data_IF_704405793252
#
_entry.id   IF_704405793252
#
_cell.length_a   1.000
_cell.length_b   1.000
_cell.length_c   1.000
_cell.angle_alpha   90.00
_cell.angle_beta   90.00
_cell.angle_gamma   90.00
#
_symmetry.space_group_name_H-M   'P 1'
#
loop_
_entity.id
_entity.type
_entity.pdbx_description
1 polymer ?
#
# COMPACT_ATOMS: atom_id res chain seq x y z
N UNK A 1 37.87 -45.60 5.16
CA UNK A 1 36.33 -45.85 3.88
C UNK A 1 35.46 -44.71 4.66
N UNK A 2 35.24 -43.43 3.59
CA UNK A 2 34.33 -42.51 4.19
C UNK A 2 32.94 -42.66 2.80
N UNK A 3 32.20 -42.91 2.95
CA UNK A 3 30.76 -42.79 2.42
C UNK A 3 30.39 -41.29 1.97
N UNK A 4 30.68 -41.30 0.75
CA UNK A 4 30.56 -39.85 0.01
C UNK A 4 28.52 -40.20 -0.47
N UNK A 5 28.11 -39.21 0.20
CA UNK A 5 26.26 -39.04 0.34
C UNK A 5 26.25 -38.46 -1.85
N UNK A 6 25.20 -38.91 -2.15
CA UNK A 6 25.06 -38.07 -4.05
C UNK A 6 23.66 -37.16 -3.47
N UNK A 7 24.59 -35.73 -4.29
CA UNK A 7 23.82 -34.79 -4.15
C UNK A 7 22.43 -35.17 -5.05
N UNK A 8 21.09 -34.99 -5.12
CA UNK A 8 20.11 -35.12 -6.14
C UNK A 8 20.08 -33.68 -6.88
N UNK A 9 19.71 -34.20 -7.96
CA UNK A 9 19.67 -32.88 -8.80
C UNK A 9 18.48 -31.79 -8.68
N UNK A 10 18.38 -30.28 -8.28
CA UNK A 10 17.30 -29.86 -8.51
C UNK A 10 16.85 -29.90 -9.68
N UNK A 11 15.15 -30.14 -10.00
CA UNK A 11 14.25 -29.95 -10.76
C UNK A 11 14.44 -28.47 -11.46
N UNK A 12 14.98 -28.70 -12.86
CA UNK A 12 14.75 -27.45 -13.30
C UNK A 12 13.22 -26.92 -13.38
N UNK A 13 13.44 -25.38 -13.02
CA UNK A 13 12.29 -24.47 -13.20
C UNK A 13 11.94 -25.08 -14.97
N UNK A 14 10.64 -25.40 -14.90
CA UNK A 14 9.83 -25.56 -16.04
C UNK A 14 9.71 -24.25 -16.52
N UNK A 15 9.81 -24.14 -18.14
CA UNK A 15 9.99 -22.81 -19.17
C UNK A 15 8.43 -22.41 -18.75
N UNK A 16 8.10 -20.86 -18.41
CA UNK A 16 6.95 -20.24 -18.94
C UNK A 16 5.90 -20.81 -19.91
N UNK A 17 4.69 -21.06 -19.56
CA UNK A 17 4.20 -21.45 -21.10
C UNK A 17 4.28 -20.03 -22.35
N UNK A 18 4.42 -20.77 -23.20
CA UNK A 18 4.64 -19.99 -24.84
C UNK A 18 3.51 -19.18 -25.09
N UNK A 19 3.17 -18.66 -24.28
CA UNK A 19 2.02 -17.99 -24.20
C UNK A 19 2.04 -16.65 -25.73
N UNK A 20 2.60 -16.56 -26.13
CA UNK A 20 2.88 -16.07 -27.36
C UNK A 20 2.11 -16.25 -28.86
N UNK A 21 1.25 -17.52 -28.70
CA UNK A 21 0.62 -18.22 -29.90
C UNK A 21 -0.68 -18.08 -29.64
N UNK A 22 -1.59 -17.41 -28.83
CA UNK A 22 -2.77 -17.97 -28.71
C UNK A 22 -3.69 -16.78 -29.55
N UNK A 23 -5.04 -17.31 -30.04
CA UNK A 23 -5.49 -16.29 -31.47
C UNK A 23 -6.32 -15.41 -30.54
N UNK A 24 -5.94 -14.38 -31.11
CA UNK A 24 -6.92 -12.84 -30.93
C UNK A 24 -8.15 -13.03 -30.99
N UNK A 25 -8.56 -12.77 -29.40
CA UNK A 25 -9.97 -12.78 -29.08
C UNK A 25 -10.73 -11.76 -29.81
N UNK A 26 -11.90 -12.52 -29.82
CA UNK A 26 -13.17 -11.32 -30.40
C UNK A 26 -14.05 -10.81 -29.61
N UNK A 27 -13.81 -9.64 -29.65
CA UNK A 27 -14.64 -8.69 -28.49
C UNK A 27 -15.96 -7.76 -29.15
N UNK A 28 -17.00 -7.92 -29.01
CA UNK A 28 -18.02 -7.28 -29.97
C UNK A 28 -18.87 -6.61 -28.47
N UNK A 29 -18.81 -5.63 -29.24
CA UNK A 29 -19.76 -4.33 -28.11
C UNK A 29 -20.90 -3.95 -28.75
N UNK A 30 -22.18 -4.15 -28.06
CA UNK A 30 -22.96 -3.75 -28.53
C UNK A 30 -23.93 -1.96 -27.82
N UNK A 31 -23.91 -1.62 -28.29
CA UNK A 31 -25.17 -0.10 -27.33
C UNK A 31 -25.64 0.28 -28.44
N UNK A 32 -27.35 0.48 -27.62
CA UNK A 32 -28.90 0.21 -27.91
C UNK A 32 -29.60 -0.94 -28.61
N UNK A 33 -28.43 -1.99 -28.82
CA UNK A 33 -28.76 -3.35 -29.75
C UNK A 33 -27.90 -3.16 -31.00
N UNK A 34 -27.15 -2.05 -31.16
CA UNK A 34 -26.49 -2.10 -32.31
C UNK A 34 -24.81 -1.99 -32.11
N UNK A 35 -24.31 -2.77 -33.40
CA UNK A 35 -22.90 -3.23 -32.93
C UNK A 35 -22.09 -1.83 -32.94
N UNK A 36 -20.93 -1.96 -31.90
CA UNK A 36 -20.41 -0.61 -31.95
C UNK A 36 -19.12 -0.54 -33.14
N UNK A 37 -19.24 0.78 -33.70
CA UNK A 37 -18.11 0.75 -34.86
C UNK A 37 -16.98 0.02 -35.01
N UNK A 38 -15.93 -0.75 -35.91
CA UNK A 38 -14.81 -1.03 -35.55
C UNK A 38 -13.69 -0.26 -35.86
N UNK A 39 -13.73 1.43 -36.28
CA UNK A 39 -13.47 2.24 -36.46
C UNK A 39 -13.00 3.19 -34.87
N UNK A 40 -13.55 2.26 -33.83
CA UNK A 40 -13.03 3.25 -32.43
C UNK A 40 -12.53 1.73 -31.87
N UNK A 41 -11.14 2.24 -31.67
CA UNK A 41 -10.18 0.83 -31.11
C UNK A 41 -10.23 0.76 -29.64
N UNK A 42 -10.57 -0.46 -29.36
CA UNK A 42 -10.74 -0.94 -27.94
C UNK A 42 -9.79 -0.95 -27.30
N UNK A 43 -9.46 -0.28 -26.25
CA UNK A 43 -7.72 -0.71 -25.95
C UNK A 43 -7.86 -1.44 -24.97
N UNK A 44 -8.88 -1.40 -24.01
CA UNK A 44 -8.93 -2.01 -22.71
C UNK A 44 -10.34 -2.34 -22.54
N UNK A 45 -10.49 -3.81 -21.81
CA UNK A 45 -12.01 -4.12 -21.50
C UNK A 45 -11.87 -4.68 -19.97
N UNK A 46 -12.86 -4.48 -19.00
CA UNK A 46 -12.77 -4.59 -18.08
C UNK A 46 -14.18 -5.30 -17.80
N UNK A 47 -14.78 -6.65 -17.07
CA UNK A 47 -15.66 -6.77 -16.88
C UNK A 47 -15.75 -7.34 -15.36
N UNK A 48 -16.37 -6.97 -14.67
CA UNK A 48 -16.27 -7.98 -13.20
C UNK A 48 -17.69 -7.91 -12.46
N UNK A 49 -18.14 -8.73 -12.38
CA UNK A 49 -19.29 -10.05 -11.90
C UNK A 49 -18.88 -10.64 -10.60
N UNK A 50 -19.46 -10.50 -9.23
CA UNK A 50 -19.76 -10.99 -8.16
C UNK A 50 -21.20 -11.08 -7.65
N UNK A 51 -21.24 -12.31 -7.06
CA UNK A 51 -22.49 -12.81 -6.37
C UNK A 51 -22.81 -11.32 -5.10
N UNK A 52 -24.30 -11.18 -6.15
CA UNK A 52 -24.78 -10.62 -4.70
C UNK A 52 -24.20 -8.84 -4.90
N UNK A 53 -23.66 -8.85 -5.96
CA UNK A 53 -23.27 -6.92 -5.87
C UNK A 53 -23.74 -6.44 -7.27
N UNK A 54 -23.89 -5.42 -7.79
CA UNK A 54 -23.91 -5.09 -9.28
C UNK A 54 -22.95 -5.22 -9.78
N UNK A 55 -23.28 -6.47 -10.97
CA UNK A 55 -21.85 -6.36 -11.73
C UNK A 55 -21.55 -4.71 -12.36
N UNK A 56 -20.28 -4.41 -12.63
CA UNK A 56 -19.48 -3.06 -13.37
C UNK A 56 -18.96 -3.95 -14.74
N UNK A 57 -18.64 -2.70 -15.74
CA UNK A 57 -17.88 -3.28 -16.79
C UNK A 57 -17.36 -1.37 -17.03
N UNK A 58 -16.16 -1.81 -17.59
CA UNK A 58 -15.17 -0.15 -17.72
C UNK A 58 -14.36 -0.76 -19.10
N UNK A 59 -14.74 0.46 -20.01
CA UNK A 59 -13.96 0.22 -21.74
C UNK A 59 -12.91 1.37 -21.28
N UNK A 60 -11.96 1.00 -22.05
CA UNK A 60 -11.15 2.53 -22.51
C UNK A 60 -11.70 2.80 -23.90
N UNK A 61 -11.41 3.15 -24.83
CA UNK A 61 -11.56 3.49 -26.21
C UNK A 61 -10.60 4.56 -26.25
N UNK A 62 -9.69 4.68 -27.43
CA UNK A 62 -8.70 5.07 -27.71
C UNK A 62 -10.06 6.09 -28.88
N UNK A 63 -10.18 7.25 -28.70
CA UNK A 63 -10.87 8.51 -29.52
C UNK A 63 -10.00 9.02 -30.76
N UNK A 64 -9.83 7.99 -31.93
CA UNK A 64 -8.89 8.53 -32.51
C UNK A 64 -9.94 9.73 -33.83
N UNK A 65 -11.05 10.30 -32.96
CA UNK A 65 -12.12 11.17 -33.96
C UNK A 65 -11.35 12.64 -33.51
N UNK A 66 -11.25 12.90 -32.35
CA UNK A 66 -10.47 14.05 -31.76
C UNK A 66 -8.90 14.69 -32.07
N UNK A 67 -8.52 14.27 -33.23
CA UNK A 67 -7.34 14.28 -33.96
C UNK A 67 -7.55 15.64 -34.90
N UNK A 68 -8.74 15.51 -35.24
CA UNK A 68 -8.98 16.27 -36.39
C UNK A 68 -10.14 17.44 -36.69
N UNK A 69 -11.14 16.97 -35.49
CA UNK A 69 -12.12 18.49 -34.79
C UNK A 69 -12.96 18.63 -34.33
N UNK A 70 -12.77 19.94 -33.31
CA UNK A 70 -13.46 20.44 -31.89
C UNK A 70 -15.04 20.80 -32.43
N UNK A 71 -15.05 20.58 -33.25
CA UNK A 71 -16.99 21.49 -33.00
C UNK A 71 -17.70 20.33 -33.74
N UNK A 72 -17.97 18.73 -33.35
CA UNK A 72 -19.55 18.51 -33.79
C UNK A 72 -19.14 17.15 -32.39
N UNK A 73 -20.04 17.40 -31.59
CA UNK A 73 -19.81 15.98 -30.67
C UNK A 73 -21.55 15.18 -31.56
N UNK A 74 -21.21 14.44 -32.27
CA UNK A 74 -22.53 13.53 -32.17
C UNK A 74 -22.95 12.83 -30.73
N UNK A 75 -23.79 12.40 -30.41
CA UNK A 75 -24.40 11.90 -29.36
C UNK A 75 -23.97 10.57 -29.27
N UNK A 76 -22.61 10.09 -28.74
CA UNK A 76 -21.81 9.16 -28.59
C UNK A 76 -22.86 8.04 -28.24
N UNK A 77 -22.97 6.76 -29.20
CA UNK A 77 -24.02 5.67 -28.70
C UNK A 77 -23.94 5.05 -27.23
N UNK A 78 -22.80 5.42 -26.27
CA UNK A 78 -22.24 5.26 -25.53
C UNK A 78 -22.83 6.37 -24.26
N UNK A 79 -23.91 7.38 -24.67
CA UNK A 79 -24.06 8.28 -23.66
C UNK A 79 -25.10 7.85 -22.35
N UNK A 80 -25.30 8.47 -21.39
CA UNK A 80 -25.10 7.92 -20.06
C UNK A 80 -26.96 7.34 -19.88
N UNK A 81 -26.67 6.17 -19.84
CA UNK A 81 -27.84 6.03 -19.67
C UNK A 81 -28.32 4.52 -20.89
N UNK A 82 -27.53 4.95 -21.76
CA UNK A 82 -27.38 3.93 -22.75
C UNK A 82 -27.45 2.47 -22.72
N UNK A 83 -27.96 1.27 -23.22
CA UNK A 83 -27.68 -0.10 -23.29
C UNK A 83 -26.25 -0.86 -23.57
N UNK A 84 -25.81 -1.02 -22.82
CA UNK A 84 -24.30 -1.91 -23.57
C UNK A 84 -24.80 -3.38 -22.91
N UNK A 85 -24.02 -4.23 -24.14
CA UNK A 85 -24.07 -5.44 -23.99
C UNK A 85 -22.66 -6.02 -24.51
N UNK A 86 -21.81 -6.75 -23.82
CA UNK A 86 -20.37 -6.73 -24.35
C UNK A 86 -20.21 -8.44 -24.39
N UNK A 87 -20.33 -9.12 -25.35
CA UNK A 87 -19.41 -10.61 -26.14
C UNK A 87 -18.37 -10.62 -25.98
N UNK A 88 -17.95 -11.66 -25.35
CA UNK A 88 -16.19 -12.12 -25.56
C UNK A 88 -16.27 -13.57 -26.13
N UNK A 89 -15.22 -13.58 -26.75
CA UNK A 89 -15.32 -15.20 -27.62
C UNK A 89 -13.85 -15.31 -27.83
N UNK A 90 -13.42 -16.84 -28.17
CA UNK A 90 -12.41 -17.03 -29.40
C UNK A 90 -12.45 -16.69 -30.84
N UNK A 91 -11.77 -17.32 -31.42
CA UNK A 91 -11.82 -17.24 -33.00
C UNK A 91 -13.52 -17.76 -33.66
N UNK A 92 -13.92 -18.92 -32.93
CA UNK A 92 -15.10 -19.44 -33.34
C UNK A 92 -16.53 -19.15 -32.99
N UNK A 93 -16.53 -18.56 -31.83
CA UNK A 93 -17.90 -17.93 -31.22
C UNK A 93 -17.56 -17.00 -29.97
N UNK A 94 -18.54 -15.77 -30.11
CA UNK A 94 -18.52 -14.93 -29.04
C UNK A 94 -20.14 -15.35 -28.31
N UNK A 95 -19.58 -14.87 -26.64
CA UNK A 95 -20.92 -15.32 -25.91
C UNK A 95 -21.15 -14.09 -25.18
N UNK A 96 -22.31 -13.65 -24.60
CA UNK A 96 -22.64 -12.79 -23.69
C UNK A 96 -21.99 -12.53 -22.29
N UNK A 97 -20.87 -11.87 -21.69
CA UNK A 97 -20.90 -11.83 -20.65
C UNK A 97 -20.64 -11.20 -19.96
N UNK A 98 -21.51 -9.32 -20.33
CA UNK A 98 -21.72 -8.60 -19.29
C UNK A 98 -23.28 -7.93 -20.44
N UNK A 99 -24.23 -7.37 -19.72
CA UNK A 99 -25.10 -6.64 -19.87
C UNK A 99 -25.67 -5.56 -18.54
N UNK A 100 -26.01 -4.34 -19.46
CA UNK A 100 -25.93 -3.02 -18.16
C UNK A 100 -25.84 -1.97 -19.15
N UNK A 101 -26.19 -0.92 -18.08
CA UNK A 101 -26.29 0.37 -18.54
C UNK A 101 -25.06 1.35 -18.30
N UNK A 102 -24.61 2.39 -18.98
CA UNK A 102 -23.92 3.17 -18.84
C UNK A 102 -24.34 4.38 -17.61
N UNK A 103 -23.34 4.22 -17.22
CA UNK A 103 -23.42 5.46 -15.43
C UNK A 103 -22.01 6.33 -15.34
N UNK A 104 -21.26 6.16 -16.11
CA UNK A 104 -20.26 7.49 -16.06
C UNK A 104 -19.60 7.26 -17.11
N UNK A 105 -18.83 8.16 -17.69
CA UNK A 105 -17.73 8.49 -18.69
C UNK A 105 -16.66 9.32 -18.32
N UNK A 106 -15.34 9.27 -18.74
CA UNK A 106 -14.27 10.28 -18.67
C UNK A 106 -13.65 10.47 -19.28
N UNK A 107 -13.31 11.36 -20.26
CA UNK A 107 -12.37 11.55 -21.20
C UNK A 107 -11.19 12.29 -20.78
N UNK A 108 -10.03 11.31 -21.24
CA UNK A 108 -8.60 11.49 -20.89
C UNK A 108 -8.25 12.32 -21.87
N UNK A 109 -7.49 13.64 -21.78
CA UNK A 109 -6.40 13.87 -23.12
C UNK A 109 -5.19 14.15 -22.39
N UNK A 110 -4.03 13.18 -22.51
CA UNK A 110 -2.66 13.19 -21.89
C UNK A 110 -1.99 14.33 -22.36
N UNK A 111 -0.53 14.71 -22.35
CA UNK A 111 0.27 15.51 -23.01
C UNK A 111 0.66 15.33 -24.39
N UNK A 112 0.35 13.78 -24.35
CA UNK A 112 0.64 13.21 -25.90
C UNK A 112 -0.20 13.27 -26.90
N UNK A 113 -1.18 13.97 -26.85
CA UNK A 113 -2.05 14.42 -27.59
C UNK A 113 -3.29 13.18 -27.67
N UNK A 114 -3.16 11.74 -26.92
CA UNK A 114 -4.02 10.91 -27.45
C UNK A 114 -5.32 10.73 -26.43
N UNK A 115 -6.55 11.56 -27.23
CA UNK A 115 -7.20 11.23 -26.22
C UNK A 115 -7.84 10.01 -25.92
N UNK A 116 -8.39 9.66 -24.64
CA UNK A 116 -9.22 8.26 -24.26
C UNK A 116 -9.89 8.33 -23.61
N UNK A 117 -11.23 7.44 -24.07
CA UNK A 117 -12.58 7.89 -23.37
C UNK A 117 -12.98 6.70 -22.41
N UNK A 118 -13.13 6.64 -21.46
CA UNK A 118 -13.41 5.23 -20.45
C UNK A 118 -14.85 5.96 -20.34
N UNK A 119 -15.06 4.66 -19.98
CA UNK A 119 -16.97 4.36 -20.17
C UNK A 119 -16.79 3.16 -18.78
N UNK A 120 -17.71 3.96 -18.05
CA UNK A 120 -18.12 2.81 -16.92
C UNK A 120 -19.71 2.37 -17.00
N UNK A 121 -19.84 0.88 -16.88
CA UNK A 121 -21.32 0.29 -17.37
C UNK A 121 -21.49 -0.33 -15.93
N UNK A 122 -22.92 -0.47 -15.40
CA UNK A 122 -23.41 -1.35 -14.40
C UNK A 122 -24.26 -1.69 -15.16
N UNK A 123 -24.79 -2.77 -14.36
CA UNK A 123 -25.68 -3.47 -14.19
C UNK A 123 -26.66 -2.48 -13.54
N UNK A 124 -28.19 -2.63 -13.24
CA UNK A 124 -29.18 -2.53 -12.86
C UNK A 124 -29.16 -3.38 -11.80
N UNK A 125 -29.56 -3.03 -10.32
CA UNK A 125 -29.58 -4.15 -8.98
C UNK A 125 -30.62 -4.61 -9.28
N UNK A 126 -30.73 -5.96 -9.43
CA UNK A 126 -31.87 -6.51 -9.88
C UNK A 126 -31.95 -6.95 -8.09
N UNK A 127 -33.28 -6.53 -7.59
CA UNK A 127 -34.04 -7.58 -6.66
C UNK A 127 -33.87 -8.82 -6.72
N UNK A 128 -33.38 -9.66 -6.59
CA UNK A 128 -32.96 -10.98 -7.13
C UNK A 128 -34.20 -11.80 -6.11
N UNK A 129 -35.66 -11.55 -6.43
CA UNK A 129 -36.40 -12.50 -6.55
C UNK A 129 -36.46 -13.61 -6.49
N UNK A 130 -35.83 -14.89 -5.84
CA UNK A 130 -35.04 -15.82 -5.70
C UNK A 130 -35.30 -16.71 -7.20
N UNK A 131 -34.55 -16.82 -7.83
CA UNK A 131 -33.54 -18.00 -8.98
C UNK A 131 -33.59 -18.81 -8.13
N UNK A 132 -33.93 -20.36 -7.66
CA UNK A 132 -33.56 -21.21 -7.36
C UNK A 132 -32.02 -21.95 -8.15
N UNK A 133 -31.10 -21.64 -7.74
CA UNK A 133 -29.57 -21.76 -8.37
C UNK A 133 -29.92 -23.52 -8.03
N UNK A 134 -29.53 -24.69 -8.85
CA UNK A 134 -29.74 -25.66 -8.61
C UNK A 134 -28.20 -25.97 -7.72
N UNK A 135 -28.34 -26.77 -6.87
CA UNK A 135 -26.99 -27.06 -6.14
C UNK A 135 -26.49 -27.58 -6.26
N UNK A 136 -26.47 -28.72 -7.64
CA UNK A 136 -26.12 -29.74 -8.21
C UNK A 136 -25.09 -29.15 -9.24
N UNK A 137 -24.10 -29.45 -9.32
CA UNK A 137 -22.89 -29.06 -10.48
C UNK A 137 -23.66 -30.24 -11.75
N UNK A 138 -24.01 -29.34 -12.74
CA UNK A 138 -23.71 -30.42 -14.47
C UNK A 138 -22.98 -31.66 -14.30
N UNK A 139 -23.18 -32.01 -15.12
CA UNK A 139 -22.45 -33.04 -15.83
C UNK A 139 -22.37 -33.18 -17.34
N UNK A 140 -21.57 -32.92 -18.16
CA UNK A 140 -20.17 -32.36 -17.95
C UNK A 140 -20.14 -30.99 -17.51
N UNK A 141 -18.89 -30.52 -16.52
CA UNK A 141 -18.80 -29.10 -16.44
C UNK A 141 -18.97 -28.06 -17.34
N UNK A 142 -18.85 -26.78 -17.57
CA UNK A 142 -19.01 -25.61 -18.26
C UNK A 142 -17.48 -25.26 -19.27
N UNK A 143 -16.74 -25.74 -18.04
CA UNK A 143 -15.29 -25.13 -18.20
C UNK A 143 -14.61 -26.29 -17.44
N UNK A 144 -13.27 -26.97 -18.08
CA UNK A 144 -12.45 -27.03 -17.42
C UNK A 144 -10.82 -26.19 -16.96
N UNK A 145 -10.11 -26.27 -15.88
CA UNK A 145 -8.94 -25.89 -15.92
C UNK A 145 -8.34 -26.93 -14.95
N UNK A 146 -7.15 -27.03 -15.70
CA UNK A 146 -6.20 -27.98 -15.64
C UNK A 146 -4.67 -26.96 -15.38
N UNK A 147 -4.17 -27.16 -14.24
CA UNK A 147 -2.72 -27.18 -13.97
C UNK A 147 -1.92 -27.10 -14.93
N UNK A 148 -0.88 -26.28 -15.69
CA UNK A 148 -0.34 -26.76 -16.76
C UNK A 148 -0.51 -26.76 -17.96
N UNK A 149 -1.99 -26.20 -18.69
CA UNK A 149 -2.72 -26.48 -19.67
C UNK A 149 -3.54 -24.75 -19.74
N UNK A 150 -4.20 -24.75 -19.01
CA UNK A 150 -5.26 -23.06 -19.26
C UNK A 150 -5.13 -22.77 -17.89
N UNK A 151 -4.56 -23.26 -16.92
CA UNK A 151 -4.59 -22.40 -15.56
C UNK A 151 -3.53 -21.79 -16.04
N UNK A 152 -3.76 -20.34 -15.60
CA UNK A 152 -2.13 -19.77 -15.72
C UNK A 152 -1.65 -19.11 -13.97
N UNK A 153 -2.05 -19.15 -12.98
CA UNK A 153 -2.16 -18.66 -11.85
C UNK A 153 -3.52 -18.90 -10.95
N UNK A 154 -2.91 -19.90 -9.31
CA UNK A 154 -3.92 -20.48 -8.67
C UNK A 154 -3.50 -20.05 -6.98
N UNK A 155 -4.83 -19.69 -6.48
CA UNK A 155 -4.63 -19.26 -4.83
C UNK A 155 -5.16 -20.08 -4.43
N UNK A 156 -5.00 -20.94 -3.76
CA UNK A 156 -6.02 -21.45 -2.60
C UNK A 156 -6.44 -21.66 -0.86
N UNK A 157 -7.13 -21.39 -0.15
CA UNK A 157 -7.23 -21.60 1.24
C UNK A 157 -8.19 -22.56 1.68
N UNK A 158 -7.87 -22.88 2.96
CA UNK A 158 -9.15 -23.51 3.60
C UNK A 158 -9.79 -22.52 4.45
N UNK A 159 -11.29 -23.04 5.11
CA UNK A 159 -11.68 -22.56 5.95
C UNK A 159 -11.05 -22.78 6.97
N UNK A 160 -11.56 -21.92 8.74
CA UNK A 160 -11.05 -22.69 10.26
C UNK A 160 -11.98 -23.45 10.08
N UNK A 161 -13.06 -23.47 9.63
CA UNK A 161 -13.95 -25.28 10.11
C UNK A 161 -13.11 -26.19 9.40
N UNK A 162 -12.04 -26.22 8.14
CA UNK A 162 -11.89 -26.68 7.68
C UNK A 162 -10.57 -27.77 8.68
N UNK A 163 -9.71 -26.60 8.97
CA UNK A 163 -9.03 -26.76 9.82
C UNK A 163 -8.69 -27.62 10.86
N UNK A 164 -9.85 -27.21 11.31
CA UNK A 164 -10.14 -28.04 12.76
C UNK A 164 -10.95 -29.28 12.82
N UNK A 165 -11.59 -29.77 11.48
CA UNK A 165 -12.28 -30.96 11.81
C UNK A 165 -10.59 -32.15 11.16
N UNK A 166 -9.86 -31.87 11.25
CA UNK A 166 -8.48 -32.85 11.07
C UNK A 166 -8.63 -33.70 10.00
N UNK A 167 -8.03 -33.66 8.92
CA UNK A 167 -7.62 -35.07 8.16
C UNK A 167 -8.43 -35.62 7.60
N UNK A 168 -9.38 -35.45 6.67
CA UNK A 168 -10.16 -35.28 5.91
C UNK A 168 -10.78 -34.73 4.78
N UNK A 169 -10.37 -33.69 3.77
CA UNK A 169 -10.81 -32.95 3.18
C UNK A 169 -11.36 -33.59 1.56
N UNK A 170 -12.50 -33.50 1.31
CA UNK A 170 -12.93 -34.55 0.73
C UNK A 170 -12.50 -33.33 -0.83
N UNK A 171 -12.57 -34.07 -2.35
CA UNK A 171 -12.27 -33.62 -3.43
C UNK A 171 -13.54 -32.36 -3.49
N UNK A 172 -13.16 -31.10 -4.04
CA UNK A 172 -13.95 -29.87 -3.97
C UNK A 172 -15.16 -29.66 -2.88
N UNK A 173 -14.32 -28.93 -1.98
CA UNK A 173 -14.88 -29.11 -0.42
C UNK A 173 -15.37 -27.71 -0.41
N UNK A 174 -16.99 -26.97 -0.06
CA UNK A 174 -17.45 -26.30 0.20
C UNK A 174 -16.48 -25.56 1.75
N UNK A 175 -15.86 -25.93 1.65
CA UNK A 175 -14.75 -25.05 3.08
C UNK A 175 -13.57 -24.43 2.64
N UNK A 176 -13.21 -24.54 1.28
CA UNK A 176 -11.85 -24.52 0.38
C UNK A 176 -12.44 -23.09 -0.22
N UNK A 177 -11.93 -22.16 -0.50
CA UNK A 177 -11.93 -20.87 -1.38
C UNK A 177 -10.64 -20.76 -2.35
N UNK A 178 -10.65 -19.60 -3.04
CA UNK A 178 -9.50 -19.11 -3.78
C UNK A 178 -9.99 -18.08 -4.88
N UNK A 179 -8.86 -18.30 -5.43
CA UNK A 179 -8.48 -17.37 -6.86
C UNK A 179 -7.79 -17.70 -7.83
N UNK A 180 -8.30 -18.08 -9.19
CA UNK A 180 -7.48 -18.90 -10.05
C UNK A 180 -7.52 -17.74 -11.40
N UNK A 181 -6.64 -18.14 -12.29
CA UNK A 181 -6.44 -17.17 -12.98
C UNK A 181 -6.31 -17.93 -14.49
N UNK A 182 -7.15 -17.66 -15.56
CA UNK A 182 -6.95 -19.07 -16.70
C UNK A 182 -7.32 -18.06 -18.25
N UNK A 183 -6.53 -18.08 -19.00
CA UNK A 183 -6.74 -18.10 -20.63
C UNK A 183 -8.71 -17.43 -20.65
N UNK A 184 -8.72 -16.50 -21.27
CA UNK A 184 -9.76 -16.35 -21.55
C UNK A 184 -11.25 -17.15 -21.95
N UNK A 185 -12.33 -17.04 -21.00
CA UNK A 185 -13.13 -17.96 -21.43
C UNK A 185 -14.58 -16.85 -21.01
N UNK A 186 -15.32 -17.46 -21.80
CA UNK A 186 -16.78 -16.89 -22.07
C UNK A 186 -17.93 -17.81 -20.96
N UNK A 187 -17.26 -19.31 -20.64
CA UNK A 187 -18.02 -19.93 -20.29
C UNK A 187 -17.71 -19.30 -18.23
N UNK A 188 -16.82 -18.74 -18.27
CA UNK A 188 -16.29 -18.50 -16.49
C UNK A 188 -17.85 -17.03 -16.59
N UNK A 189 -18.40 -17.43 -16.07
CA UNK A 189 -19.92 -16.81 -15.41
C UNK A 189 -19.65 -16.91 -14.12
N UNK A 190 -20.69 -15.86 -13.32
CA UNK A 190 -20.79 -15.99 -12.04
C UNK A 190 -22.12 -17.04 -11.94
N UNK A 191 -22.02 -17.66 -10.47
CA UNK A 191 -23.01 -19.20 -10.26
C UNK A 191 -22.51 -20.07 -11.27
N UNK A 192 -21.99 -19.79 -12.40
CA UNK A 192 -21.42 -21.13 -13.04
C UNK A 192 -20.17 -22.32 -12.36
N UNK A 193 -20.78 -23.42 -13.02
CA UNK A 193 -19.55 -24.76 -12.19
C UNK A 193 -18.32 -24.58 -13.34
N UNK A 194 -17.17 -24.54 -13.03
CA UNK A 194 -15.94 -24.75 -13.19
C UNK A 194 -15.21 -26.06 -12.60
N UNK A 195 -14.87 -26.92 -13.39
CA UNK A 195 -14.07 -28.28 -12.85
C UNK A 195 -12.55 -27.81 -13.14
N UNK A 196 -11.72 -27.72 -11.75
CA UNK A 196 -10.24 -27.40 -11.45
C UNK A 196 -9.94 -29.23 -11.86
N UNK A 197 -8.48 -29.28 -12.16
CA UNK A 197 -7.81 -30.47 -11.96
C UNK A 197 -6.29 -30.33 -12.00
N UNK A 198 -5.75 -31.36 -11.24
CA UNK A 198 -4.35 -31.34 -11.27
C UNK A 198 -3.89 -30.23 -9.85
N UNK A 199 -4.81 -29.99 -9.05
CA UNK A 199 -4.52 -28.72 -7.91
C UNK A 199 -4.47 -29.71 -6.26
N UNK A 200 -4.52 -30.91 -6.26
CA UNK A 200 -5.04 -31.63 -5.27
C UNK A 200 -6.55 -31.52 -4.39
N UNK A 201 -6.46 -32.55 -3.42
CA UNK A 201 -7.68 -32.19 -2.67
C UNK A 201 -7.12 -31.22 -1.39
N UNK A 202 -8.57 -29.99 -1.43
CA UNK A 202 -9.58 -30.13 -1.69
C UNK A 202 -9.93 -29.41 -2.94
N UNK A 203 -9.02 -28.79 -3.73
CA UNK A 203 -9.68 -28.26 -5.07
C UNK A 203 -9.80 -28.43 -5.88
N UNK A 204 -9.38 -29.98 -6.12
CA UNK A 204 -9.62 -30.66 -7.27
C UNK A 204 -11.43 -31.14 -7.36
N UNK A 205 -11.95 -31.01 -8.65
CA UNK A 205 -13.16 -31.20 -9.11
C UNK A 205 -14.23 -29.83 -9.41
N UNK A 206 -15.33 -29.82 -9.15
CA UNK A 206 -16.40 -29.50 -9.70
C UNK A 206 -16.20 -27.95 -8.44
N UNK A 207 -16.21 -27.20 -8.75
CA UNK A 207 -16.37 -25.31 -8.34
C UNK A 207 -16.98 -24.09 -8.49
N UNK A 208 -18.02 -23.90 -8.13
CA UNK A 208 -19.04 -22.93 -8.25
C UNK A 208 -18.33 -21.29 -8.09
N UNK A 209 -18.55 -20.48 -9.25
CA UNK A 209 -18.02 -19.51 -9.17
C UNK A 209 -18.77 -17.99 -8.76
N UNK A 210 -18.20 -17.59 -7.77
CA UNK A 210 -18.99 -16.28 -6.87
C UNK A 210 -18.34 -15.08 -7.33
N UNK A 211 -16.92 -14.94 -8.10
CA UNK A 211 -16.81 -13.75 -9.09
C UNK A 211 -16.17 -13.81 -10.13
N UNK A 212 -16.34 -13.40 -11.08
CA UNK A 212 -15.36 -13.27 -12.43
C UNK A 212 -15.02 -11.94 -12.64
N UNK A 213 -13.51 -12.14 -13.22
CA UNK A 213 -13.21 -11.05 -14.05
C UNK A 213 -12.47 -10.90 -15.10
N UNK A 214 -12.87 -10.68 -16.27
CA UNK A 214 -12.48 -10.26 -17.81
C UNK A 214 -11.65 -9.37 -17.67
N UNK A 215 -10.52 -9.22 -18.45
CA UNK A 215 -9.68 -8.26 -18.43
C UNK A 215 -9.13 -8.84 -20.22
N UNK A 216 -9.54 -7.54 -20.79
CA UNK A 216 -8.92 -7.70 -22.62
C UNK A 216 -7.83 -6.70 -22.46
N UNK A 217 -6.77 -6.86 -22.85
CA UNK A 217 -5.85 -5.82 -23.15
C UNK A 217 -4.94 -6.15 -24.12
N UNK A 218 -4.82 -5.24 -25.04
CA UNK A 218 -3.25 -5.44 -25.99
C UNK A 218 -3.70 -6.65 -26.84
N UNK A 219 -5.09 -7.24 -27.63
CA UNK A 219 -5.61 -8.14 -27.71
C UNK A 219 -5.57 -9.59 -26.87
N UNK A 220 -4.61 -9.72 -25.24
CA UNK A 220 -4.62 -11.11 -24.96
C UNK A 220 -6.14 -10.48 -24.29
N UNK A 221 -6.87 -11.78 -23.76
CA UNK A 221 -7.84 -11.97 -22.86
C UNK A 221 -7.51 -12.96 -21.36
N UNK A 222 -7.75 -12.72 -20.46
CA UNK A 222 -7.41 -13.09 -19.32
C UNK A 222 -8.51 -13.16 -18.19
N UNK A 223 -8.79 -14.26 -17.59
CA UNK A 223 -10.80 -14.34 -16.71
C UNK A 223 -9.86 -14.88 -15.30
N UNK A 224 -10.19 -13.84 -14.29
CA UNK A 224 -9.82 -14.21 -13.21
C UNK A 224 -11.17 -14.63 -12.68
N UNK A 225 -11.21 -15.68 -11.61
CA UNK A 225 -12.31 -16.75 -10.98
C UNK A 225 -11.98 -16.34 -9.46
N UNK A 226 -12.97 -16.28 -8.74
CA UNK A 226 -13.04 -16.27 -7.50
C UNK A 226 -13.92 -17.25 -7.41
N UNK A 227 -13.77 -18.24 -6.39
CA UNK A 227 -14.99 -19.33 -5.86
C UNK A 227 -14.72 -19.79 -4.20
N UNK A 228 -15.70 -19.78 -3.70
CA UNK A 228 -15.73 -20.58 -2.39
C UNK A 228 -15.56 -19.15 -0.86
N UNK A 229 -15.47 -19.43 -0.10
CA UNK A 229 -15.31 -18.86 1.60
C UNK A 229 -14.25 -18.04 1.35
N UNK A 230 -14.25 -16.85 1.63
CA UNK A 230 -13.62 -15.43 1.75
C UNK A 230 -12.63 -15.76 2.53
N UNK A 231 -11.09 -15.19 1.69
CA UNK A 231 -10.06 -15.33 2.62
C UNK A 231 -10.13 -15.30 4.23
N UNK A 232 -9.61 -15.93 5.15
CA UNK A 232 -9.56 -16.01 6.13
C UNK A 232 -8.91 -14.82 6.48
N UNK A 233 -9.09 -13.72 7.96
CA UNK A 233 -8.61 -12.09 7.97
C UNK A 233 -6.82 -13.13 8.25
N UNK A 234 -6.10 -12.17 8.07
CA UNK A 234 -5.08 -12.69 8.53
C UNK A 234 -4.64 -12.82 9.95
N UNK A 235 -3.87 -13.23 10.46
CA UNK A 235 -3.84 -13.40 12.02
C UNK A 235 -3.31 -12.24 12.33
N UNK A 236 -3.89 -11.31 12.99
CA UNK A 236 -2.95 -10.21 13.60
C UNK A 236 -1.91 -10.59 14.43
N UNK A 237 -1.03 -9.69 14.27
CA UNK A 237 0.44 -9.61 14.28
C UNK A 237 0.63 -9.30 15.71
N UNK A 238 1.80 -10.45 16.83
CA UNK A 238 1.65 -9.93 17.72
C UNK A 238 1.65 -8.41 18.35
N UNK A 239 1.48 -7.33 19.17
CA UNK A 239 1.79 -5.89 19.34
C UNK A 239 2.93 -5.84 19.61
N UNK A 240 4.08 -6.87 19.88
CA UNK A 240 5.34 -6.15 19.88
C UNK A 240 6.02 -6.90 19.26
N UNK A 241 6.85 -6.27 18.57
CA UNK A 241 8.25 -6.71 17.95
C UNK A 241 9.22 -6.54 18.04
N UNK A 242 10.25 -7.00 18.94
CA UNK A 242 11.32 -7.21 18.83
C UNK A 242 12.11 -7.87 18.05
N UNK A 243 13.48 -6.86 16.79
CA UNK A 243 14.47 -7.42 16.13
C UNK A 243 15.49 -7.87 16.99
N UNK A 244 15.80 -8.66 17.57
CA UNK A 244 16.62 -9.07 18.16
C UNK A 244 18.42 -9.26 17.19
N UNK A 245 19.22 -9.20 17.58
CA UNK A 245 20.40 -9.60 17.20
C UNK A 245 21.36 -10.32 18.28
N UNK A 246 22.34 -11.56 17.61
CA UNK A 246 22.51 -12.43 18.33
C UNK A 246 23.81 -11.84 19.34
N UNK A 247 24.35 -10.47 19.03
CA UNK A 247 24.85 -9.50 19.85
C UNK A 247 24.19 -8.52 21.31
N UNK A 248 22.61 -9.42 21.01
CA UNK A 248 22.36 -8.90 22.27
C UNK A 248 21.55 -7.23 21.81
N UNK A 249 21.99 -6.60 21.03
CA UNK A 249 21.28 -5.63 20.45
C UNK A 249 19.76 -5.57 20.10
N UNK A 250 18.84 -4.68 20.46
CA UNK A 250 17.54 -4.97 20.28
C UNK A 250 16.53 -3.96 19.86
N UNK A 251 16.02 -3.78 18.75
CA UNK A 251 15.24 -3.10 18.15
C UNK A 251 13.25 -3.42 18.38
N UNK A 252 12.65 -2.97 19.28
CA UNK A 252 11.37 -3.07 19.82
C UNK A 252 10.46 -1.91 19.16
N UNK A 253 9.24 -2.39 18.06
CA UNK A 253 8.14 -2.10 17.79
C UNK A 253 6.89 -2.35 18.69
N UNK A 254 6.55 -1.44 19.61
CA UNK A 254 5.18 -2.00 19.98
C UNK A 254 4.00 -1.18 19.35
N UNK A 255 3.38 -1.74 19.13
CA UNK A 255 2.29 -1.20 18.19
C UNK A 255 0.63 -0.93 19.08
N UNK A 256 1.42 -1.31 20.31
CA UNK A 256 -0.23 -1.09 21.57
C UNK A 256 0.32 -0.12 22.20
N UNK A 257 1.27 0.48 22.54
CA UNK A 257 1.70 1.41 23.32
C UNK A 257 2.39 2.48 22.34
N UNK A 258 2.15 2.47 20.93
CA UNK A 258 2.97 3.42 19.73
C UNK A 258 4.08 3.85 20.24
N UNK A 259 5.19 2.90 20.66
CA UNK A 259 6.46 2.79 21.19
C UNK A 259 7.30 2.44 20.15
N UNK A 260 8.88 3.36 20.04
CA UNK A 260 9.58 2.59 19.28
C UNK A 260 11.10 2.56 20.29
N UNK A 261 11.68 1.48 20.18
CA UNK A 261 12.45 1.20 21.27
C UNK A 261 14.05 0.80 20.89
N UNK A 262 15.14 1.29 21.12
CA UNK A 262 16.34 0.85 20.56
C UNK A 262 17.27 0.48 21.82
N UNK A 263 17.86 -0.44 22.35
CA UNK A 263 18.49 -1.19 23.54
C UNK A 263 19.77 -1.61 22.80
N UNK A 264 20.87 -1.18 23.89
CA UNK A 264 22.55 -2.14 23.08
C UNK A 264 22.38 -2.83 24.54
N UNK A 265 23.34 -4.00 24.40
CA UNK A 265 23.97 -4.74 25.57
C UNK A 265 24.12 -3.95 26.60
N UNK A 266 25.19 -3.15 26.23
CA UNK A 266 25.88 -2.11 27.42
C UNK A 266 25.33 -0.87 28.49
N UNK A 267 23.67 -1.28 27.46
CA UNK A 267 22.51 -0.34 28.40
C UNK A 267 22.02 1.02 28.07
N UNK A 268 22.70 1.70 27.13
CA UNK A 268 22.16 2.56 25.74
C UNK A 268 20.94 2.10 25.58
N UNK A 269 19.99 3.14 25.72
CA UNK A 269 18.66 3.31 25.20
C UNK A 269 18.21 4.54 24.11
N UNK A 270 17.38 4.29 23.27
CA UNK A 270 16.67 5.09 22.31
C UNK A 270 15.10 5.06 22.67
N UNK A 271 14.41 5.82 22.66
CA UNK A 271 12.61 5.53 23.03
C UNK A 271 12.26 7.12 22.25
N UNK A 272 11.18 6.46 21.01
CA UNK A 272 10.41 7.20 20.61
C UNK A 272 8.92 6.88 21.56
N UNK A 273 8.11 7.72 21.77
CA UNK A 273 6.76 7.17 22.31
C UNK A 273 5.80 8.36 22.08
N UNK A 274 4.94 7.65 21.37
CA UNK A 274 3.37 8.86 20.60
C UNK A 274 2.84 8.69 21.79
N UNK A 275 2.87 7.89 23.08
CA UNK A 275 1.89 7.97 24.14
C UNK A 275 2.51 9.30 25.38
N UNK A 276 3.75 9.13 25.43
CA UNK A 276 4.00 10.03 26.02
C UNK A 276 4.51 11.35 25.25
N UNK A 277 4.25 11.60 24.27
CA UNK A 277 4.57 12.30 23.41
C UNK A 277 6.08 13.04 23.82
N UNK A 278 6.99 11.96 23.55
CA UNK A 278 8.39 12.11 23.70
C UNK A 278 9.67 11.36 23.35
N UNK A 279 10.79 12.06 22.86
CA UNK A 279 12.12 11.03 22.52
C UNK A 279 13.17 11.42 23.23
N UNK A 280 13.08 10.35 24.03
CA UNK A 280 14.77 10.02 25.02
C UNK A 280 15.66 9.25 24.73
N UNK A 281 17.17 9.89 25.00
CA UNK A 281 18.60 9.55 24.39
C UNK A 281 18.74 9.34 25.51
N UNK A 282 19.63 8.09 26.16
CA UNK A 282 19.78 7.75 27.31
C UNK A 282 21.47 6.52 26.94
N UNK A 283 22.15 7.23 27.88
CA UNK A 283 23.40 5.97 27.77
C UNK A 283 23.42 5.45 29.48
N UNK A 284 24.68 4.58 29.31
CA UNK A 284 24.93 4.09 30.49
C UNK A 284 25.42 4.66 31.60
N UNK A 285 26.54 6.05 31.58
CA UNK A 285 26.33 7.10 32.94
C UNK A 285 25.34 7.68 32.62
N UNK A 286 24.31 7.79 32.67
CA UNK A 286 23.14 8.93 32.96
C UNK A 286 23.05 10.23 32.24
N UNK A 287 23.47 10.23 31.33
CA UNK A 287 23.69 10.90 29.86
C UNK A 287 22.12 11.30 29.48
N UNK A 288 21.48 12.25 29.68
CA UNK A 288 20.14 12.20 28.58
C UNK A 288 20.03 13.23 27.77
N UNK A 289 19.41 12.96 26.77
CA UNK A 289 18.92 14.10 26.26
C UNK A 289 17.34 13.49 25.42
N UNK A 290 16.37 14.74 26.33
CA UNK A 290 14.63 14.77 26.42
C UNK A 290 13.95 15.54 25.98
N UNK A 291 13.12 15.21 24.99
CA UNK A 291 12.60 16.14 24.09
C UNK A 291 11.03 15.79 24.67
N UNK A 292 9.97 16.86 24.93
CA UNK A 292 9.35 16.37 25.23
C UNK A 292 8.25 17.34 25.00
N UNK A 293 7.28 17.85 25.43
CA UNK A 293 5.72 19.08 24.90
C UNK A 293 5.99 20.42 26.05
N UNK A 294 7.23 19.56 27.02
CA UNK A 294 7.27 20.76 28.35
C UNK A 294 8.83 21.41 27.50
N UNK A 295 9.26 20.81 26.45
CA UNK A 295 10.59 21.47 25.85
C UNK A 295 11.38 20.75 25.86
N UNK A 296 13.36 21.32 25.64
CA UNK A 296 13.99 20.10 25.44
C UNK A 296 14.94 20.18 26.80
N UNK A 297 15.50 18.73 27.16
CA UNK A 297 16.50 19.21 28.41
C UNK A 297 17.91 18.31 27.99
N UNK A 298 18.98 18.90 28.49
CA UNK A 298 20.13 18.15 28.16
C UNK A 298 20.79 18.48 29.90
N UNK A 299 21.44 16.87 30.29
CA UNK A 299 21.59 16.70 31.77
C UNK A 299 22.70 15.54 31.46
N UNK A 300 23.83 16.09 32.28
CA UNK A 300 24.90 14.79 32.63
C UNK A 300 25.27 15.36 33.87
N UNK A 301 25.35 13.94 34.82
CA UNK A 301 25.72 13.60 35.96
C UNK A 301 27.62 14.14 35.74
N UNK A 302 27.92 14.53 34.98
CA UNK A 302 29.46 15.43 35.09
C UNK A 302 29.89 16.57 33.85
N UNK A 303 30.85 16.48 33.21
CA UNK A 303 30.24 17.68 32.78
C UNK A 303 29.92 17.80 30.60
N UNK A 304 29.27 19.15 30.53
CA UNK A 304 28.70 18.97 29.28
C UNK A 304 29.82 20.78 28.62
N UNK A 305 30.44 19.64 27.70
CA UNK A 305 31.27 21.15 26.79
C UNK A 305 30.98 20.80 25.17
N UNK A 306 30.90 22.54 25.01
CA UNK A 306 29.76 22.99 23.39
C UNK A 306 31.21 23.50 22.80
N UNK A 307 31.68 22.89 21.75
CA UNK A 307 32.82 23.28 21.16
C UNK A 307 32.17 23.70 19.60
N UNK A 308 32.65 24.56 18.87
CA UNK A 308 32.25 24.86 17.63
C UNK A 308 33.70 25.54 16.99
N UNK A 309 33.90 24.91 15.46
CA UNK A 309 35.17 25.31 15.02
C UNK A 309 34.75 26.62 14.27
N UNK A 310 33.21 27.11 13.75
CA UNK A 310 32.19 28.11 13.38
C UNK A 310 31.90 29.03 14.77
N UNK A 311 30.74 29.70 14.64
CA UNK A 311 29.97 30.69 15.69
C UNK A 311 29.40 29.56 16.49
N UNK A 312 28.71 29.82 17.91
CA UNK A 312 27.89 29.51 18.75
C UNK A 312 26.67 30.77 19.29
N UNK A 313 25.46 30.21 17.97
CA UNK A 313 24.80 31.30 18.75
C UNK A 313 23.74 30.75 19.76
N UNK A 314 23.00 31.83 20.53
CA UNK A 314 21.69 31.43 21.54
C UNK A 314 20.95 32.73 21.29
N UNK A 315 19.43 32.38 20.89
CA UNK A 315 18.98 33.55 20.70
C UNK A 315 17.42 33.62 21.34
N UNK A 316 16.98 33.85 22.49
CA UNK A 316 15.76 33.67 23.28
C UNK A 316 15.02 34.86 23.01
N UNK A 317 13.23 34.70 22.51
CA UNK A 317 12.48 35.67 22.97
C UNK A 317 12.29 35.98 24.52
N UNK A 318 12.28 35.02 24.89
CA UNK A 318 11.85 34.96 27.01
C UNK A 318 13.66 35.26 27.24
N UNK A 319 13.13 35.23 28.56
CA UNK A 319 14.84 35.08 29.27
C UNK A 319 15.65 34.03 29.06
N UNK A 320 17.07 34.41 28.54
CA UNK A 320 18.32 33.87 29.23
C UNK A 320 18.94 33.93 30.40
N UNK A 321 18.41 32.87 31.57
CA UNK A 321 19.04 33.08 32.62
C UNK A 321 20.23 31.70 32.93
N UNK A 322 21.21 32.58 33.34
CA UNK A 322 22.54 31.52 33.56
C UNK A 322 22.85 31.54 35.30
N UNK A 323 22.81 30.22 35.78
CA UNK A 323 22.96 30.02 37.16
C UNK A 323 24.25 29.37 37.41
N UNK A 324 24.89 29.43 38.38
CA UNK A 324 25.95 28.76 38.34
C UNK A 324 26.25 28.84 40.08
N UNK A 325 26.48 28.00 40.81
CA UNK A 325 26.63 27.86 42.55
C UNK A 325 28.26 28.32 42.49
N UNK A 326 29.12 28.19 41.45
CA UNK A 326 30.58 28.52 41.56
C UNK A 326 30.72 29.65 40.54
N UNK A 327 32.27 29.52 39.28
CA UNK A 327 31.99 31.01 38.64
C UNK A 327 31.49 30.51 37.87
N UNK A 328 31.40 31.88 36.94
CA UNK A 328 30.80 32.07 35.59
C UNK A 328 32.22 32.97 34.76
N UNK A 329 32.98 32.02 34.10
CA UNK A 329 33.95 32.86 33.42
C UNK A 329 33.55 32.48 31.90
N UNK A 330 34.15 34.11 31.72
CA UNK A 330 34.19 34.94 30.17
C UNK A 330 34.88 35.28 29.47
N UNK A 331 35.58 34.59 28.60
CA UNK A 331 36.99 35.25 28.25
C UNK A 331 36.97 35.07 26.49
N UNK A 332 37.54 35.81 25.94
CA UNK A 332 37.53 35.81 24.46
C UNK A 332 38.21 37.18 23.77
N UNK A 333 38.57 37.99 22.55
CA UNK A 333 39.30 38.74 22.25
C UNK A 333 38.24 40.14 22.35
N UNK A 334 37.44 39.83 21.92
CA UNK A 334 36.06 40.80 22.53
C UNK A 334 35.24 40.61 23.04
N UNK A 335 34.79 40.92 24.03
CA UNK A 335 33.23 40.61 24.95
C UNK A 335 32.04 41.89 24.98
N UNK A 336 31.58 41.99 23.99
CA UNK A 336 30.54 43.13 23.84
C UNK A 336 29.18 42.80 24.38
N UNK A 337 28.88 43.11 25.63
CA UNK A 337 27.97 43.52 26.68
C UNK A 337 27.05 44.76 26.09
N UNK A 338 25.64 44.39 25.53
CA UNK A 338 24.86 45.80 25.11
C UNK A 338 23.36 45.15 25.63
N UNK A 339 22.57 46.48 26.53
CA UNK A 339 21.35 46.35 26.47
C UNK A 339 20.93 47.88 26.88
N UNK A 340 19.65 47.38 26.33
CA UNK A 340 18.53 48.65 25.67
C UNK A 340 18.41 49.08 26.74
N UNK A 341 17.41 48.89 27.74
CA UNK A 341 17.10 49.42 29.02
C UNK A 341 17.76 49.57 30.15
N UNK A 342 18.80 48.38 30.53
CA UNK A 342 19.51 48.82 31.52
C UNK A 342 20.74 47.81 32.00
N UNK A 343 21.79 47.48 32.03
CA UNK A 343 22.46 46.71 32.53
C UNK A 343 22.61 47.10 33.79
N UNK A 344 23.01 45.74 34.66
CA UNK A 344 23.21 45.72 35.57
C UNK A 344 24.56 44.60 36.28
N UNK A 345 25.40 44.97 36.87
CA UNK A 345 26.86 44.19 37.51
C UNK A 345 26.54 44.46 38.63
N UNK A 346 26.86 43.18 39.87
CA UNK A 346 26.84 44.09 41.42
C UNK A 346 27.36 42.65 42.15
N UNK A 347 28.36 43.20 42.83
CA UNK A 347 29.11 42.22 43.36
C UNK A 347 29.30 42.49 45.43
N UNK A 348 28.71 41.29 45.72
CA UNK A 348 27.77 41.44 46.89
C UNK A 348 29.55 41.83 47.98
N UNK A 349 30.88 41.16 47.39
CA UNK A 349 31.82 41.31 48.60
C UNK A 349 32.74 42.72 47.56
N UNK A 350 32.63 42.05 46.60
CA UNK A 350 33.73 43.26 45.59
C UNK A 350 33.34 43.26 43.85
N UNK A 351 33.67 44.40 43.52
CA UNK A 351 33.67 44.58 41.97
C UNK A 351 34.35 45.07 41.54
N UNK A 352 34.77 44.55 40.65
CA UNK A 352 36.32 45.37 40.01
C UNK A 352 35.84 45.55 38.45
N UNK A 353 36.32 46.95 37.48
CA UNK A 353 36.39 47.22 36.96
C UNK A 353 38.18 47.82 36.49
N UNK A 354 39.14 46.41 35.47
CA UNK A 354 40.23 47.70 35.24
C UNK A 354 40.48 47.08 33.83
N UNK A 355 41.37 48.04 33.40
CA UNK A 355 42.32 47.74 32.24
C UNK A 355 43.57 48.49 32.00
N UNK A 356 44.35 47.46 31.54
CA UNK A 356 45.79 47.91 31.60
C UNK A 356 46.31 49.51 30.79
N UNK A 357 45.06 49.93 29.75
CA UNK A 357 45.03 50.71 28.64
C UNK A 357 43.79 52.06 29.58
N UNK A 358 43.40 52.65 28.45
CA UNK A 358 42.71 53.26 29.26
C UNK A 358 41.08 52.78 29.76
N UNK A 359 40.31 52.74 30.86
CA UNK A 359 38.78 52.43 31.48
C UNK A 359 37.89 53.86 30.94
N UNK A 360 36.65 53.81 30.02
CA UNK A 360 36.00 54.39 29.98
C UNK A 360 34.74 54.27 30.40
N UNK A 361 34.28 54.95 31.12
CA UNK A 361 33.44 55.01 31.98
C UNK A 361 32.03 56.10 31.44
N UNK A 362 31.12 56.54 30.67
CA UNK A 362 30.92 57.35 30.82
C UNK A 362 29.04 57.53 31.14
N UNK A 363 28.64 58.01 31.51
CA UNK A 363 26.95 58.83 32.02
C UNK A 363 26.69 60.34 32.25
N UNK A 364 25.43 60.40 32.06
CA UNK A 364 25.45 61.87 32.68
C UNK A 364 25.22 62.20 34.25
N UNK A 365 25.61 60.84 34.98
CA UNK A 365 25.95 60.89 36.45
C UNK A 365 27.10 59.62 36.30
N UNK A 366 28.04 60.07 37.48
CA UNK A 366 28.82 58.81 37.96
C UNK A 366 29.18 58.68 39.01
N UNK A 367 28.45 58.17 39.73
CA UNK A 367 29.06 58.51 41.57
C UNK A 367 29.90 57.13 41.77
N UNK A 368 30.76 57.84 42.35
CA UNK A 368 32.26 56.99 42.55
C UNK A 368 32.00 57.39 44.46
N UNK A 369 31.76 56.51 44.74
CA UNK A 369 31.85 56.57 46.54
C UNK A 369 33.21 56.02 47.46
#
# INVERSE_FOLDING_TARGET
MTLASPASPSPDPLPPPDLASSPLPQVLVYCNGDLLPQDIPLQSLWVESTRGAASGARLELLDSVLADDRAARPPSPLALGASVRIDLGGEQAAATVFEGRVVGQRLAVPLDGSARLFIECRQPVASEAGAEVADAAPTPPALELRCGVNLIDFEGWIGEAAVDAGAGLQPASTQAGGRATCEGSAAATVGAWIAFAGLGAPFDGPQRLDGVRHVVRQGRWITECAFGEPRPAAVPWPATRPLAMPGGHRIAFDDGGNTLRITTPAGHTAVLSDEDHAIRLQDASGNRVELTRAGLQLFSPNDITLSAHGDIRLDAVGALVIKSAADVKLQGLNVACEAVVGFAGKGSATAELSASGQTVVKGAMVMIN
#
